data_IF_608856701794
#
_entry.id   IF_608856701794
#
_cell.length_a   1.000
_cell.length_b   1.000
_cell.length_c   1.000
_cell.angle_alpha   90.00
_cell.angle_beta   90.00
_cell.angle_gamma   90.00
#
_symmetry.space_group_name_H-M   'P 1'
#
loop_
_entity.id
_entity.type
_entity.pdbx_description
1 polymer ?
#
# COMPACT_ATOMS: atom_id res chain seq x y z
N UNK A 1 -25.05 29.83 -57.28
CA UNK A 1 -25.76 28.92 -58.08
C UNK A 1 -23.91 27.87 -57.33
N UNK A 2 -23.83 27.17 -56.59
CA UNK A 2 -24.41 26.08 -55.51
C UNK A 2 -23.55 25.35 -55.07
N UNK A 3 -23.43 25.28 -53.86
CA UNK A 3 -23.21 23.78 -53.16
C UNK A 3 -22.34 22.95 -53.12
N UNK A 4 -21.03 23.27 -52.19
CA UNK A 4 -21.11 21.34 -51.76
C UNK A 4 -19.92 21.64 -50.39
N UNK A 5 -20.54 21.89 -49.22
CA UNK A 5 -19.88 21.09 -48.05
C UNK A 5 -19.67 20.05 -48.23
N UNK A 6 -19.22 19.36 -48.09
CA UNK A 6 -18.74 17.87 -47.88
C UNK A 6 -17.37 17.45 -47.22
N UNK A 7 -17.09 17.25 -46.20
CA UNK A 7 -16.89 15.82 -45.32
C UNK A 7 -15.24 15.68 -45.42
N UNK A 8 -14.58 16.08 -45.16
CA UNK A 8 -12.96 15.49 -44.29
C UNK A 8 -12.99 16.25 -43.12
N UNK A 9 -13.88 15.21 -41.99
CA UNK A 9 -13.07 14.03 -40.97
C UNK A 9 -13.20 15.09 -39.84
N UNK A 10 -13.72 14.37 -39.20
CA UNK A 10 -13.77 14.19 -37.43
C UNK A 10 -12.31 14.82 -36.78
N UNK A 11 -12.93 15.95 -36.38
CA UNK A 11 -11.86 16.76 -35.48
C UNK A 11 -12.00 15.41 -34.05
N UNK A 12 -11.18 14.80 -34.08
CA UNK A 12 -10.69 14.12 -32.72
C UNK A 12 -11.19 14.76 -31.82
N UNK A 13 -11.65 15.16 -31.11
CA UNK A 13 -12.16 15.83 -29.77
C UNK A 13 -10.85 15.59 -28.93
N UNK A 14 -9.95 16.32 -29.04
CA UNK A 14 -9.06 16.39 -28.10
C UNK A 14 -10.00 15.75 -26.87
N UNK A 15 -9.77 14.43 -26.08
CA UNK A 15 -10.22 14.04 -24.48
C UNK A 15 -9.37 15.12 -23.67
N UNK A 16 -10.00 16.12 -23.50
CA UNK A 16 -9.48 17.22 -22.55
C UNK A 16 -8.56 16.46 -21.50
N UNK A 17 -7.32 17.10 -21.49
CA UNK A 17 -6.83 16.60 -20.53
C UNK A 17 -7.21 16.90 -18.93
N UNK A 18 -8.02 16.22 -18.59
CA UNK A 18 -8.76 16.24 -17.62
C UNK A 18 -7.96 15.57 -16.30
N UNK A 19 -7.52 16.52 -15.40
CA UNK A 19 -6.64 16.46 -14.49
C UNK A 19 -7.17 15.07 -13.66
N UNK A 20 -5.85 13.96 -13.52
CA UNK A 20 -6.31 12.42 -13.50
C UNK A 20 -6.37 12.37 -11.82
N UNK A 21 -6.28 13.42 -11.18
CA UNK A 21 -6.85 13.37 -9.43
C UNK A 21 -8.30 13.94 -9.87
N UNK A 22 -8.82 14.90 -10.82
CA UNK A 22 -10.72 14.84 -11.17
C UNK A 22 -11.15 13.77 -11.65
N UNK A 23 -10.45 13.02 -12.57
CA UNK A 23 -10.75 11.83 -13.21
C UNK A 23 -11.28 10.76 -12.05
N UNK A 24 -10.17 10.57 -10.89
CA UNK A 24 -9.79 9.73 -10.40
C UNK A 24 -11.03 9.96 -9.14
N UNK A 25 -11.88 10.63 -9.04
CA UNK A 25 -11.97 11.61 -7.77
C UNK A 25 -13.39 10.19 -7.09
N UNK A 26 -14.50 9.84 -8.20
CA UNK A 26 -14.92 9.09 -7.60
C UNK A 26 -14.38 7.13 -6.84
N UNK A 27 -13.18 7.13 -7.68
CA UNK A 27 -12.82 6.16 -7.16
C UNK A 27 -11.78 6.43 -5.65
N UNK A 28 -11.76 7.76 -5.17
CA UNK A 28 -11.30 8.17 -4.38
C UNK A 28 -12.25 7.79 -3.40
N UNK A 29 -13.97 8.59 -3.68
CA UNK A 29 -14.71 8.74 -2.23
C UNK A 29 -15.54 7.13 -2.56
N UNK A 30 -15.17 5.87 -3.54
CA UNK A 30 -15.31 4.68 -3.31
C UNK A 30 -14.71 3.61 -2.12
N UNK A 31 -12.86 4.32 -2.84
CA UNK A 31 -12.32 4.02 -1.77
C UNK A 31 -12.29 4.23 -0.17
N UNK A 32 -12.54 5.54 0.00
CA UNK A 32 -12.57 6.35 1.68
C UNK A 32 -14.01 5.42 2.22
N UNK A 33 -15.50 5.27 1.42
CA UNK A 33 -16.48 4.45 2.07
C UNK A 33 -16.32 3.04 1.77
N UNK A 34 -15.45 2.45 0.94
CA UNK A 34 -15.23 0.84 1.16
C UNK A 34 -16.48 0.15 -0.32
N UNK A 35 -16.74 1.37 -0.92
CA UNK A 35 -17.84 0.86 -2.04
C UNK A 35 -17.20 -0.05 -3.11
N UNK A 36 -17.09 -1.29 -2.90
CA UNK A 36 -16.75 -2.14 -3.33
C UNK A 36 -17.22 -1.82 -5.10
N UNK A 37 -18.97 -1.92 -4.90
CA UNK A 37 -19.40 -2.15 -6.35
C UNK A 37 -19.06 -0.76 -7.38
N UNK A 38 -19.24 0.46 -7.08
CA UNK A 38 -18.71 1.71 -7.36
C UNK A 38 -17.06 1.48 -8.03
N UNK A 39 -16.50 1.04 -6.94
CA UNK A 39 -15.09 1.06 -7.81
C UNK A 39 -14.63 -0.37 -8.93
N UNK A 40 -15.47 -1.33 -8.67
CA UNK A 40 -15.62 -2.23 -9.68
C UNK A 40 -15.95 -1.62 -10.73
N UNK A 41 -16.50 -1.08 -11.33
CA UNK A 41 -17.47 -0.83 -12.24
C UNK A 41 -16.31 0.54 -13.02
N UNK A 42 -15.71 1.07 -12.16
CA UNK A 42 -14.26 2.35 -12.52
C UNK A 42 -13.28 1.11 -13.08
N UNK A 43 -13.06 -0.32 -12.48
CA UNK A 43 -11.65 -0.88 -12.11
C UNK A 43 -11.87 -1.84 -13.81
N UNK A 44 -13.54 -1.99 -14.43
CA UNK A 44 -14.09 -2.50 -15.56
C UNK A 44 -13.94 -1.49 -16.94
N UNK A 45 -13.59 -0.49 -16.23
CA UNK A 45 -13.97 0.48 -17.42
C UNK A 45 -12.64 0.77 -18.14
N UNK A 46 -11.86 1.22 -17.12
CA UNK A 46 -10.17 1.48 -16.79
C UNK A 46 -9.80 0.57 -15.63
N UNK A 47 -8.96 -0.57 -16.09
CA UNK A 47 -8.07 -1.56 -15.80
C UNK A 47 -6.56 -0.61 -15.29
N UNK A 48 -6.17 0.46 -16.03
CA UNK A 48 -5.41 1.47 -15.28
C UNK A 48 -5.79 2.18 -14.09
N UNK A 49 -6.86 2.13 -13.79
CA UNK A 49 -7.15 2.70 -12.52
C UNK A 49 -6.47 1.79 -10.94
N UNK A 50 -6.62 0.49 -11.52
CA UNK A 50 -6.05 -0.33 -10.30
C UNK A 50 -4.64 0.42 -9.65
N UNK A 51 -4.00 0.41 -10.42
CA UNK A 51 -2.74 1.52 -10.31
C UNK A 51 -2.59 2.61 -10.21
N UNK A 52 -3.44 3.76 -10.13
CA UNK A 52 -3.83 5.24 -10.88
C UNK A 52 -3.21 6.30 -9.34
N UNK A 53 -2.78 6.96 -9.77
CA UNK A 53 -2.82 7.87 -8.22
C UNK A 53 -3.67 8.93 -9.11
N UNK A 54 -4.68 8.28 -6.91
CA UNK A 54 -5.69 9.64 -7.07
C UNK A 54 -5.87 10.92 -6.14
N UNK A 55 -4.56 10.68 -5.68
CA UNK A 55 -4.40 12.32 -4.65
C UNK A 55 -2.97 12.60 -4.66
N UNK A 56 -3.28 14.06 -4.38
CA UNK A 56 -2.08 15.03 -4.22
C UNK A 56 -1.13 14.43 -3.49
N UNK A 57 -1.43 13.61 -2.78
CA UNK A 57 0.23 12.88 -1.78
C UNK A 57 0.69 11.37 -2.80
N UNK A 58 0.46 11.40 -3.89
CA UNK A 58 0.52 10.21 -5.04
C UNK A 58 0.13 8.80 -4.64
N UNK A 59 -1.58 9.01 -3.73
CA UNK A 59 -2.13 7.29 -3.03
C UNK A 59 -2.93 7.35 -4.58
N UNK A 60 -2.60 5.52 -4.59
CA UNK A 60 -3.66 4.79 -5.20
C UNK A 60 -4.64 4.47 -4.46
N UNK A 61 -6.15 3.79 -4.66
CA UNK A 61 -7.02 3.46 -4.03
C UNK A 61 -6.62 2.48 -2.44
N UNK A 62 -5.56 1.44 -3.11
CA UNK A 62 -5.31 0.89 -2.00
C UNK A 62 -4.93 1.84 -1.08
N UNK A 63 -3.83 2.53 -0.74
CA UNK A 63 -3.22 3.40 0.37
C UNK A 63 -4.53 4.02 1.12
N UNK A 64 -5.70 4.47 0.28
CA UNK A 64 -6.77 5.21 0.85
C UNK A 64 -7.53 4.17 1.35
N UNK A 65 -7.98 3.14 0.98
CA UNK A 65 -8.54 2.21 1.66
C UNK A 65 -8.12 1.88 2.57
N UNK A 66 -6.99 1.31 2.77
CA UNK A 66 -6.05 0.79 4.17
C UNK A 66 -6.28 2.08 5.29
N UNK A 67 -5.70 3.11 4.66
CA UNK A 67 -5.61 4.20 6.04
C UNK A 67 -7.63 4.37 6.53
N UNK A 68 -7.89 4.13 6.00
CA UNK A 68 -10.04 4.17 6.40
C UNK A 68 -9.84 2.66 6.54
N UNK A 69 -9.37 1.60 7.28
CA UNK A 69 -9.22 0.33 7.19
C UNK A 69 -10.29 -0.40 6.74
N UNK A 70 -10.59 -0.24 5.36
CA UNK A 70 -11.40 -1.12 4.35
C UNK A 70 -11.12 -2.21 4.39
N UNK A 71 -11.21 -3.40 5.12
CA UNK A 71 -10.52 -4.59 4.78
C UNK A 71 -11.34 -5.47 3.49
N UNK A 72 -12.67 -5.64 3.70
CA UNK A 72 -13.41 -6.20 2.30
C UNK A 72 -12.96 -5.49 1.51
N UNK A 73 -12.73 -3.88 0.92
CA UNK A 73 -12.47 -3.02 -0.19
C UNK A 73 -10.97 -4.20 -0.45
N UNK A 74 -10.01 -3.72 0.54
CA UNK A 74 -8.55 -4.20 0.21
C UNK A 74 -8.84 -5.43 -0.33
N UNK A 75 -9.13 -6.53 0.30
CA UNK A 75 -9.00 -7.88 0.10
C UNK A 75 -9.51 -8.18 -1.46
N UNK A 76 -10.63 -7.21 -2.02
CA UNK A 76 -11.18 -7.51 -3.07
C UNK A 76 -10.08 -6.82 -4.47
N UNK A 77 -10.03 -5.67 -3.99
CA UNK A 77 -8.86 -5.01 -4.80
C UNK A 77 -7.27 -5.59 -5.06
N UNK A 78 -6.80 -6.13 -3.78
CA UNK A 78 -5.68 -7.13 -3.53
C UNK A 78 -5.71 -8.20 -4.96
N UNK A 79 -6.75 -8.65 -4.36
CA UNK A 79 -7.17 -10.14 -5.32
C UNK A 79 -6.89 -9.66 -6.75
N UNK A 80 -7.13 -8.36 -7.17
CA UNK A 80 -6.80 -7.94 -8.71
C UNK A 80 -6.16 -7.19 -9.02
N UNK A 81 -5.09 -6.96 -8.03
CA UNK A 81 -3.30 -6.22 -8.19
C UNK A 81 -2.28 -7.40 -8.42
N UNK A 82 -1.79 -6.82 -9.38
CA UNK A 82 -0.27 -7.99 -9.77
C UNK A 82 0.39 -7.26 -8.47
N UNK A 83 1.73 -8.75 -8.03
CA UNK A 83 2.35 -8.29 -7.44
C UNK A 83 3.01 -6.73 -6.69
N UNK A 84 3.39 -6.34 -7.88
CA UNK A 84 4.55 -5.37 -7.95
C UNK A 84 3.69 -3.78 -7.67
N UNK A 85 2.38 -4.38 -8.38
CA UNK A 85 1.15 -2.98 -7.79
C UNK A 85 0.98 -2.43 -6.54
N UNK A 86 1.48 -3.56 -5.86
CA UNK A 86 1.67 -3.27 -4.00
C UNK A 86 2.46 -2.61 -3.78
N UNK A 87 3.42 -2.55 -4.66
CA UNK A 87 4.84 -1.63 -4.05
C UNK A 87 5.04 -0.19 -4.08
N UNK A 88 3.61 0.60 -5.22
CA UNK A 88 3.63 1.46 -5.13
C UNK A 88 3.67 2.60 -4.11
N UNK A 89 4.33 3.83 -3.75
CA UNK A 89 5.01 4.49 -2.73
C UNK A 89 4.44 6.16 -3.24
N UNK A 90 3.86 6.50 -1.91
CA UNK A 90 3.29 7.93 -1.99
C UNK A 90 4.52 8.75 -1.84
N UNK A 91 4.18 9.86 -2.20
CA UNK A 91 5.30 10.95 -2.21
C UNK A 91 6.02 11.50 -1.29
N UNK A 92 7.24 12.41 -1.35
CA UNK A 92 8.37 12.58 -0.71
C UNK A 92 7.31 13.20 0.53
N UNK A 93 6.35 14.08 0.82
CA UNK A 93 5.85 14.82 1.96
C UNK A 93 5.24 13.67 2.55
N UNK A 94 4.81 12.64 2.20
CA UNK A 94 3.99 11.41 2.99
C UNK A 94 5.06 10.24 3.28
N UNK A 95 6.42 10.35 3.37
CA UNK A 95 7.79 9.29 3.31
C UNK A 95 7.47 8.27 2.46
N UNK A 96 6.89 8.97 1.69
CA UNK A 96 7.54 7.12 0.37
C UNK A 96 7.22 5.96 0.74
N UNK A 97 5.63 6.10 1.87
CA UNK A 97 5.22 4.73 2.27
C UNK A 97 4.27 3.79 1.13
N UNK A 98 4.65 2.26 1.04
CA UNK A 98 3.60 1.89 0.56
C UNK A 98 2.60 1.46 1.63
N UNK A 99 1.35 0.70 0.97
CA UNK A 99 -0.02 0.95 1.69
C UNK A 99 0.31 -0.21 2.83
N UNK A 100 1.43 -1.52 2.52
CA UNK A 100 1.23 -1.89 4.26
C UNK A 100 2.11 -1.06 5.32
N UNK A 101 2.55 0.06 5.07
CA UNK A 101 3.16 0.85 6.22
C UNK A 101 2.01 1.41 6.50
N UNK A 102 0.75 1.84 6.13
CA UNK A 102 -0.40 2.14 6.39
C UNK A 102 -0.99 1.39 7.38
N UNK A 103 -1.09 0.21 7.01
CA UNK A 103 -1.89 -1.07 7.43
C UNK A 103 -1.36 -1.29 9.30
N UNK A 104 0.64 -1.09 8.50
CA UNK A 104 0.52 -1.53 10.36
C UNK A 104 0.52 0.10 11.19
N UNK A 105 0.85 0.93 10.98
CA UNK A 105 0.59 1.91 11.58
C UNK A 105 -0.88 1.78 12.36
N UNK A 106 -1.75 1.59 11.29
CA UNK A 106 -3.45 1.10 11.94
C UNK A 106 -3.64 -0.13 12.75
N UNK A 107 -2.63 -0.63 12.77
CA UNK A 107 -3.14 -1.86 13.67
C UNK A 107 -3.83 -3.11 13.22
N UNK A 108 -4.29 -3.09 11.74
CA UNK A 108 -5.22 -3.86 10.98
C UNK A 108 -4.38 -4.70 10.05
N UNK A 109 -4.10 -6.14 11.50
CA UNK A 109 -4.03 -7.29 10.88
C UNK A 109 -4.60 -8.35 9.99
N UNK A 110 -5.85 -7.83 9.87
CA UNK A 110 -6.69 -8.72 8.38
C UNK A 110 -5.80 -8.21 7.13
N UNK A 111 -5.85 -6.73 6.99
CA UNK A 111 -5.24 -6.20 5.73
C UNK A 111 -3.70 -6.01 5.85
N UNK A 112 -2.93 -6.32 7.02
CA UNK A 112 -1.37 -6.79 6.73
C UNK A 112 -1.54 -7.80 6.27
N UNK A 113 -2.42 -9.34 6.67
CA UNK A 113 -2.04 -10.44 6.14
C UNK A 113 -2.55 -10.53 4.85
N UNK A 114 -3.40 -9.96 4.31
CA UNK A 114 -3.85 -9.77 2.94
C UNK A 114 -2.91 -9.05 1.83
N UNK A 115 -2.14 -7.86 2.51
CA UNK A 115 -0.84 -7.62 1.56
C UNK A 115 -0.06 -8.54 1.49
N UNK A 116 0.60 -8.73 2.60
CA UNK A 116 1.76 -9.63 2.84
C UNK A 116 1.70 -11.10 1.90
N UNK A 117 0.35 -11.98 2.12
CA UNK A 117 -0.05 -12.99 1.78
C UNK A 117 0.08 -13.15 0.27
N UNK A 118 0.18 -12.24 -0.41
CA UNK A 118 0.31 -11.72 -1.86
C UNK A 118 1.24 -11.53 -1.98
N UNK A 119 2.27 -10.15 -1.65
CA UNK A 119 3.53 -10.06 -2.12
C UNK A 119 4.42 -9.81 -0.46
N UNK A 120 5.03 -10.88 0.04
CA UNK A 120 6.10 -10.95 1.11
C UNK A 120 7.33 -9.92 0.86
N UNK A 121 7.48 -9.36 -0.06
CA UNK A 121 8.51 -8.29 -0.42
C UNK A 121 8.31 -6.98 0.04
N UNK A 122 7.33 -6.74 0.43
CA UNK A 122 6.35 -5.34 0.74
C UNK A 122 6.92 -5.06 2.54
N UNK A 123 7.61 -6.16 3.14
CA UNK A 123 8.04 -6.53 4.52
C UNK A 123 9.21 -5.63 4.33
N UNK A 124 10.15 -5.78 3.30
CA UNK A 124 11.38 -5.35 2.69
C UNK A 124 11.28 -3.67 2.46
N UNK A 125 10.54 -3.28 2.04
CA UNK A 125 10.45 -1.87 1.47
C UNK A 125 10.10 -1.18 2.47
N UNK A 126 11.63 0.31 2.22
CA UNK A 126 11.42 1.13 3.20
C UNK A 126 10.79 2.15 2.90
N UNK A 127 10.76 2.87 3.84
CA UNK A 127 9.95 4.43 3.73
C UNK A 127 11.31 5.25 3.69
N UNK A 128 10.87 6.76 3.47
CA UNK A 128 12.18 8.22 2.99
C UNK A 128 12.84 7.95 4.03
N UNK A 129 12.44 7.38 5.53
CA UNK A 129 13.49 7.20 6.41
C UNK A 129 13.87 6.01 6.76
N UNK A 130 14.27 5.62 5.81
CA UNK A 130 14.17 3.85 6.41
C UNK A 130 14.07 2.85 6.86
N UNK A 131 12.54 3.28 7.38
CA UNK A 131 11.88 2.30 8.01
C UNK A 131 11.21 1.54 6.94
N UNK A 132 11.44 0.17 7.47
CA UNK A 132 10.29 -0.69 7.16
C UNK A 132 8.98 -0.91 7.74
N UNK A 133 8.23 -1.73 7.21
CA UNK A 133 6.87 -1.86 7.87
C UNK A 133 7.17 -2.80 9.50
N UNK A 134 8.17 -3.62 9.67
CA UNK A 134 8.43 -4.17 10.78
C UNK A 134 8.86 -2.93 12.11
N UNK A 135 9.69 -2.14 11.07
CA UNK A 135 9.99 -0.53 12.27
C UNK A 135 8.93 0.05 12.54
N UNK A 136 8.12 0.45 11.96
CA UNK A 136 6.56 0.83 12.06
C UNK A 136 6.11 0.06 13.22
N UNK A 137 5.93 -0.89 13.19
CA UNK A 137 4.82 -2.03 13.57
C UNK A 137 5.42 -2.17 15.03
N UNK A 138 7.01 -1.86 15.36
CA UNK A 138 7.37 -1.80 16.71
C UNK A 138 7.57 -0.55 17.47
N UNK A 139 7.56 0.51 16.37
CA UNK A 139 7.17 1.83 17.13
C UNK A 139 5.98 2.52 17.90
N UNK A 140 5.22 1.88 17.08
CA UNK A 140 3.34 2.06 17.27
C UNK A 140 3.00 0.82 18.23
N UNK A 141 2.60 1.13 19.23
CA UNK A 141 2.43 -0.02 20.41
C UNK A 141 0.81 -0.60 20.52
N UNK A 142 0.32 -0.13 19.25
CA UNK A 142 -1.32 -0.78 19.07
C UNK A 142 -0.80 -1.96 18.06
N UNK A 143 0.12 -1.99 17.87
CA UNK A 143 0.51 -3.45 16.78
C UNK A 143 0.89 -4.79 17.21
N UNK A 144 0.71 -5.42 18.30
CA UNK A 144 1.32 -6.48 19.01
C UNK A 144 0.93 -7.35 18.27
N UNK A 145 0.24 -8.06 17.92
CA UNK A 145 -0.33 -9.08 16.59
C UNK A 145 0.26 -8.73 15.91
N UNK A 146 0.23 -7.88 14.83
CA UNK A 146 1.26 -6.96 13.46
C UNK A 146 2.40 -7.36 13.88
N UNK A 147 3.26 -6.97 14.90
CA UNK A 147 4.72 -7.37 14.87
C UNK A 147 5.00 -9.03 15.15
N UNK A 148 4.16 -9.63 15.77
CA UNK A 148 4.35 -11.25 16.08
C UNK A 148 3.94 -11.65 14.51
N UNK A 149 2.91 -11.07 13.70
CA UNK A 149 2.50 -11.47 12.93
C UNK A 149 4.01 -11.35 11.56
N UNK A 150 4.30 -10.23 10.96
CA UNK A 150 5.15 -9.65 10.49
C UNK A 150 6.58 -10.65 11.22
N UNK A 151 6.69 -10.46 12.35
CA UNK A 151 8.36 -11.84 12.86
C UNK A 151 7.72 -12.87 12.00
N UNK A 152 6.66 -13.50 12.48
CA UNK A 152 6.60 -15.00 11.99
C UNK A 152 6.65 -15.54 10.28
N UNK A 153 6.39 -14.18 9.81
CA UNK A 153 6.73 -14.38 7.99
C UNK A 153 8.25 -14.04 7.90
N UNK A 154 8.88 -13.64 8.66
CA UNK A 154 10.57 -13.05 8.42
C UNK A 154 11.12 -14.62 7.57
N UNK A 155 11.98 -14.64 7.03
CA UNK A 155 13.03 -15.94 7.31
C UNK A 155 13.88 -15.89 8.61
N UNK A 156 14.72 -17.44 8.38
CA UNK A 156 15.05 -17.48 9.98
C UNK A 156 16.58 -16.44 9.45
N UNK A 157 16.48 -15.25 10.68
CA UNK A 157 17.50 -14.65 10.45
C UNK A 157 18.12 -15.15 12.04
N UNK A 158 19.60 -15.36 11.01
CA UNK A 158 20.77 -16.06 11.49
C UNK A 158 21.22 -14.88 11.81
N UNK A 159 22.32 -14.51 13.38
CA UNK A 159 23.08 -13.54 13.07
C UNK A 159 24.23 -13.16 12.62
N UNK A 160 24.63 -12.42 11.99
CA UNK A 160 24.87 -11.16 12.21
C UNK A 160 23.90 -10.48 11.43
N UNK A 161 23.13 -9.12 12.60
CA UNK A 161 21.29 -8.68 11.50
C UNK A 161 21.94 -7.39 10.89
N UNK A 162 23.27 -7.00 10.78
CA UNK A 162 23.29 -5.72 10.26
C UNK A 162 23.34 -5.58 9.06
N UNK A 163 23.11 -6.64 8.13
CA UNK A 163 22.96 -6.21 7.10
C UNK A 163 21.08 -6.00 6.19
N UNK A 164 20.42 -6.97 6.59
CA UNK A 164 19.03 -7.30 6.91
C UNK A 164 18.18 -5.69 7.03
N UNK A 165 17.54 -5.72 5.92
CA UNK A 165 16.22 -4.25 5.76
C UNK A 165 15.63 -4.74 7.20
N UNK A 166 15.47 -5.80 8.09
CA UNK A 166 14.90 -5.79 9.05
C UNK A 166 15.09 -4.98 10.40
N UNK A 167 16.26 -4.95 10.37
CA UNK A 167 17.40 -4.81 11.17
C UNK A 167 18.29 -3.17 11.60
N UNK A 168 17.95 -2.49 10.24
CA UNK A 168 18.81 -1.60 9.76
C UNK A 168 19.65 -0.36 11.50
N UNK A 169 20.87 -0.27 10.91
CA UNK A 169 21.55 0.26 12.14
C UNK A 169 21.23 1.54 12.77
N UNK A 170 20.76 2.21 11.75
CA UNK A 170 20.06 3.90 11.93
C UNK A 170 18.80 4.11 12.67
N UNK A 171 18.58 3.18 13.41
CA UNK A 171 16.86 3.40 13.84
C UNK A 171 16.96 2.94 14.81
N UNK A 172 17.88 3.74 16.39
CA UNK A 172 17.84 3.02 17.66
C UNK A 172 16.77 2.77 18.03
N UNK A 173 15.13 3.35 18.21
CA UNK A 173 14.38 2.88 18.70
C UNK A 173 13.28 2.01 18.37
N UNK A 174 13.27 1.53 16.97
CA UNK A 174 12.44 0.51 16.35
C UNK A 174 13.53 -0.84 16.35
N UNK A 175 14.69 -0.61 16.20
CA UNK A 175 15.66 -1.45 15.48
C UNK A 175 16.04 -2.68 17.13
N UNK A 176 15.99 -1.69 18.27
CA UNK A 176 16.61 -1.72 19.19
C UNK A 176 15.26 -2.60 19.75
N UNK A 177 14.31 -2.26 20.00
CA UNK A 177 12.85 -2.63 20.12
C UNK A 177 12.79 -3.94 19.36
N UNK A 178 13.39 -4.23 18.34
CA UNK A 178 12.78 -5.56 17.53
C UNK A 178 13.92 -6.27 18.03
N UNK A 179 15.39 -6.04 18.27
CA UNK A 179 16.33 -6.84 18.61
C UNK A 179 15.62 -7.12 19.96
N UNK A 180 15.24 -6.30 20.92
CA UNK A 180 15.07 -6.91 22.56
C UNK A 180 13.47 -7.38 22.49
N UNK A 181 12.74 -7.72 21.39
CA UNK A 181 11.38 -8.16 21.18
C UNK A 181 11.80 -9.79 20.69
N UNK A 182 13.38 -10.03 19.67
CA UNK A 182 13.57 -11.04 19.33
C UNK A 182 14.53 -12.02 20.65
N UNK A 183 15.17 -11.19 21.30
CA UNK A 183 15.93 -11.50 22.43
C UNK A 183 15.51 -12.27 23.57
N UNK A 184 14.11 -11.29 24.24
CA UNK A 184 13.51 -11.47 25.37
C UNK A 184 12.60 -12.85 25.61
N UNK A 185 12.36 -13.30 24.41
CA UNK A 185 11.79 -14.58 24.34
C UNK A 185 10.14 -13.80 25.04
N UNK A 186 9.87 -12.58 25.12
CA UNK A 186 8.64 -12.09 26.11
C UNK A 186 7.29 -12.39 24.86
N UNK A 187 7.73 -12.42 23.45
CA UNK A 187 6.82 -12.69 22.80
C UNK A 187 6.70 -14.10 22.28
N UNK A 188 6.77 -15.06 22.93
CA UNK A 188 6.57 -16.57 23.03
C UNK A 188 7.12 -17.04 22.39
N UNK A 189 7.33 -18.64 22.16
CA UNK A 189 7.93 -19.16 20.63
C UNK A 189 6.83 -18.77 19.71
N UNK A 190 7.41 -18.04 18.67
CA UNK A 190 6.56 -17.93 17.21
C UNK A 190 7.13 -19.33 16.66
N UNK A 191 5.39 -19.74 17.17
CA UNK A 191 5.37 -21.75 16.11
C UNK A 191 5.73 -21.41 15.01
N UNK A 192 6.95 -22.02 14.38
CA UNK A 192 7.15 -22.31 12.90
C UNK A 192 5.96 -23.18 12.07
#
# INVERSE_FOLDING_TARGET
MGDSKRWLTAVGKRRDEEDPLKRYKPLHEAAVKGDWEAAESIFNEDTAALKAIITSRRETALHVAVDHGRAEFVEKLVARMATGDLEIKTDKQSRKRTALHYAVVSGSLPIVRTLVEKNGKLMEIVDDKKYSPLHEAAYYFESKEVVRYLISKMPDVTPPYKDSPFFADDCSKGAELIARLVDSRAYGKVNR
#
